data_IF_348712252728
#
_entry.id   IF_348712252728
#
_cell.length_a   1.000
_cell.length_b   1.000
_cell.length_c   1.000
_cell.angle_alpha   90.00
_cell.angle_beta   90.00
_cell.angle_gamma   90.00
#
_symmetry.space_group_name_H-M   'P 1'
#
loop_
_entity.id
_entity.type
_entity.pdbx_description
1 polymer ?
#
# COMPACT_ATOMS: atom_id res chain seq x y z
N UNK A 1 20.28 47.05 -14.03
CA UNK A 1 21.58 47.06 -14.13
C UNK A 1 22.75 46.26 -13.44
N UNK A 2 22.56 45.84 -12.56
CA UNK A 2 23.47 44.71 -12.69
C UNK A 2 23.06 43.07 -12.67
N UNK A 3 22.56 42.73 -13.70
CA UNK A 3 22.17 41.32 -13.45
C UNK A 3 23.24 40.68 -14.58
N UNK A 4 23.68 39.99 -13.51
CA UNK A 4 24.68 38.90 -13.89
C UNK A 4 24.18 38.29 -15.56
N UNK A 5 25.35 37.89 -16.34
CA UNK A 5 23.99 37.52 -17.69
C UNK A 5 24.25 35.82 -17.45
N UNK A 6 24.92 35.08 -16.61
CA UNK A 6 24.76 33.99 -16.03
C UNK A 6 24.24 33.41 -14.52
N UNK A 7 23.30 33.93 -14.39
CA UNK A 7 22.79 33.44 -12.79
C UNK A 7 22.52 32.08 -12.60
N UNK A 8 22.74 31.14 -11.21
CA UNK A 8 22.83 30.13 -11.11
C UNK A 8 20.98 30.37 -10.99
N UNK A 9 20.25 28.61 -11.14
CA UNK A 9 19.10 28.12 -10.87
C UNK A 9 18.55 29.33 -9.36
N UNK A 10 19.29 29.29 -8.53
CA UNK A 10 18.88 29.52 -7.10
C UNK A 10 19.18 31.70 -7.35
N UNK A 11 20.13 31.57 -7.84
CA UNK A 11 19.93 33.59 -8.33
C UNK A 11 19.05 33.63 -8.66
N UNK A 12 18.49 33.23 -10.26
CA UNK A 12 17.30 33.43 -10.84
C UNK A 12 16.33 33.53 -10.09
N UNK A 13 16.00 32.45 -8.99
CA UNK A 13 14.41 32.42 -8.37
C UNK A 13 15.20 33.42 -7.45
N UNK A 14 15.80 33.97 -6.45
CA UNK A 14 15.84 34.99 -5.73
C UNK A 14 15.85 35.87 -6.22
N UNK A 15 16.61 36.40 -7.49
CA UNK A 15 16.38 37.42 -8.41
C UNK A 15 14.26 38.09 -8.47
N UNK A 16 13.95 36.79 -9.13
CA UNK A 16 12.51 36.66 -9.59
C UNK A 16 11.71 37.04 -8.05
N UNK A 17 12.42 36.35 -6.97
CA UNK A 17 10.48 37.35 -5.81
C UNK A 17 11.59 38.43 -5.01
N UNK A 18 12.47 38.87 -5.51
CA UNK A 18 12.58 39.95 -4.72
C UNK A 18 12.24 41.21 -6.04
N UNK A 19 12.29 40.79 -7.38
CA UNK A 19 11.48 41.90 -8.30
C UNK A 19 10.07 41.57 -8.48
N UNK A 20 9.30 40.15 -7.91
CA UNK A 20 7.50 40.29 -7.21
C UNK A 20 7.64 41.34 -6.17
N UNK A 21 8.71 41.42 -4.71
CA UNK A 21 8.34 42.28 -4.15
C UNK A 21 8.76 43.45 -4.47
N UNK A 22 9.69 43.86 -5.50
CA UNK A 22 9.18 45.18 -5.97
C UNK A 22 8.25 45.47 -6.55
N UNK A 23 7.36 44.30 -7.48
CA UNK A 23 6.25 45.03 -7.69
C UNK A 23 4.72 45.64 -7.29
N UNK A 24 4.98 44.95 -5.61
CA UNK A 24 4.09 45.00 -5.27
C UNK A 24 4.35 46.23 -4.47
N UNK A 25 5.46 47.26 -4.75
CA UNK A 25 5.53 48.07 -4.07
C UNK A 25 5.23 49.13 -5.15
N UNK A 26 4.52 49.19 -6.17
CA UNK A 26 4.32 50.56 -6.85
C UNK A 26 5.63 50.57 -8.10
N UNK A 27 6.72 49.87 -8.10
CA UNK A 27 8.09 50.62 -8.57
C UNK A 27 8.26 49.49 -9.83
N UNK A 28 8.39 50.16 -10.65
CA UNK A 28 7.71 49.52 -12.54
C UNK A 28 9.59 48.96 -12.55
N UNK A 29 9.44 48.00 -12.95
CA UNK A 29 10.29 46.80 -13.52
C UNK A 29 10.56 47.38 -14.91
N UNK A 30 11.66 47.91 -15.08
CA UNK A 30 12.36 48.14 -16.64
C UNK A 30 11.88 46.80 -17.51
N UNK A 31 11.22 47.33 -18.60
CA UNK A 31 10.69 46.40 -20.13
C UNK A 31 12.47 45.64 -20.40
N UNK A 32 13.29 46.19 -20.03
CA UNK A 32 14.89 45.23 -20.46
C UNK A 32 14.84 44.10 -19.99
N UNK A 33 14.70 44.51 -18.16
CA UNK A 33 14.59 43.37 -16.87
C UNK A 33 13.64 42.05 -18.02
N UNK A 34 12.68 42.53 -18.10
CA UNK A 34 11.36 41.71 -18.67
C UNK A 34 11.67 40.85 -19.98
N UNK A 35 12.39 41.77 -21.17
CA UNK A 35 13.08 41.43 -22.07
C UNK A 35 14.31 40.46 -22.02
N UNK A 36 14.89 40.95 -20.93
CA UNK A 36 15.69 39.17 -20.68
C UNK A 36 15.54 38.47 -20.44
N UNK A 37 14.53 38.53 -19.86
CA UNK A 37 13.98 37.45 -19.02
C UNK A 37 12.80 36.44 -19.76
N UNK A 38 12.38 37.01 -20.93
CA UNK A 38 11.43 36.91 -22.56
C UNK A 38 12.33 36.55 -22.96
N UNK A 39 13.57 37.09 -23.94
CA UNK A 39 14.32 36.64 -24.56
C UNK A 39 14.46 34.93 -24.96
N UNK A 40 14.19 34.37 -23.80
CA UNK A 40 14.31 32.57 -23.84
C UNK A 40 12.38 32.15 -24.45
N UNK A 41 11.70 32.84 -24.27
CA UNK A 41 10.02 32.53 -24.29
C UNK A 41 9.54 33.23 -25.64
N UNK A 42 8.73 32.40 -26.39
CA UNK A 42 8.16 32.96 -27.20
C UNK A 42 6.87 33.65 -26.71
N UNK A 43 6.46 34.44 -27.96
CA UNK A 43 4.72 35.15 -27.14
C UNK A 43 3.65 34.10 -26.96
N UNK A 44 3.93 33.28 -27.52
CA UNK A 44 2.87 32.58 -27.38
C UNK A 44 3.21 31.25 -26.14
N UNK A 45 4.32 30.83 -25.65
CA UNK A 45 4.79 30.62 -24.47
C UNK A 45 4.27 31.61 -23.17
N UNK A 46 4.99 32.52 -23.53
CA UNK A 46 4.49 34.04 -22.51
C UNK A 46 2.96 34.19 -22.30
N UNK A 47 2.26 33.72 -23.07
CA UNK A 47 0.80 33.98 -23.35
C UNK A 47 0.13 32.60 -22.33
N UNK A 48 0.99 31.56 -22.65
CA UNK A 48 0.13 30.12 -22.30
C UNK A 48 0.52 30.18 -20.40
N UNK A 49 2.20 31.15 -20.39
CA UNK A 49 2.50 31.00 -18.87
C UNK A 49 2.05 31.94 -18.20
N UNK A 50 0.95 33.17 -18.54
CA UNK A 50 0.65 34.03 -18.12
C UNK A 50 -0.86 33.45 -17.87
N UNK A 51 -1.66 33.37 -18.84
CA UNK A 51 -3.00 32.36 -18.19
C UNK A 51 -3.06 31.18 -17.38
N UNK A 52 -2.18 30.52 -17.16
CA UNK A 52 -2.11 29.36 -16.29
C UNK A 52 -1.01 30.25 -14.82
N UNK A 53 -0.62 31.35 -15.06
CA UNK A 53 -0.08 31.85 -13.57
C UNK A 53 0.89 31.06 -13.46
N UNK A 54 1.74 30.61 -13.99
CA UNK A 54 2.86 29.86 -13.93
C UNK A 54 4.38 30.77 -13.81
N UNK A 55 5.07 30.82 -12.80
CA UNK A 55 6.36 31.78 -13.32
C UNK A 55 7.31 31.36 -13.89
N UNK A 56 7.62 32.62 -14.65
CA UNK A 56 9.13 32.56 -15.27
C UNK A 56 10.02 31.62 -14.61
N UNK A 57 10.54 31.89 -13.41
CA UNK A 57 11.55 30.79 -12.90
C UNK A 57 10.77 29.48 -12.89
N UNK A 58 9.79 29.02 -13.17
CA UNK A 58 9.23 27.60 -12.54
C UNK A 58 9.24 26.99 -14.73
N UNK A 59 8.80 27.97 -15.11
CA UNK A 59 8.80 27.72 -16.88
C UNK A 59 10.24 27.16 -17.25
N UNK A 60 11.47 28.13 -17.13
CA UNK A 60 12.68 28.03 -17.05
C UNK A 60 13.27 26.77 -16.45
N UNK A 61 12.89 26.00 -15.07
CA UNK A 61 13.25 25.36 -14.78
C UNK A 61 12.71 23.99 -15.33
N UNK A 62 11.48 23.97 -15.88
CA UNK A 62 10.76 22.42 -16.45
C UNK A 62 11.16 22.72 -18.00
N UNK A 63 11.76 23.68 -18.71
CA UNK A 63 12.74 23.55 -19.69
C UNK A 63 14.31 23.49 -20.03
N UNK A 64 14.31 23.81 -19.20
CA UNK A 64 15.97 23.28 -18.61
C UNK A 64 16.05 21.83 -18.53
N UNK A 65 14.83 21.07 -18.09
CA UNK A 65 14.88 19.92 -17.82
C UNK A 65 14.24 19.37 -19.24
N UNK A 66 14.42 19.60 -20.35
CA UNK A 66 13.50 19.43 -21.53
C UNK A 66 12.39 18.64 -21.07
N UNK A 67 11.48 19.70 -20.90
CA UNK A 67 9.99 19.56 -20.96
C UNK A 67 9.25 20.88 -21.67
N UNK A 68 8.85 20.63 -22.40
CA UNK A 68 8.65 21.86 -23.46
C UNK A 68 7.35 22.73 -22.87
N UNK A 69 7.03 23.91 -23.36
CA UNK A 69 6.18 25.00 -22.88
C UNK A 69 5.26 24.74 -23.86
N UNK A 70 4.08 24.05 -23.70
CA UNK A 70 2.57 23.76 -24.65
C UNK A 70 1.81 23.89 -23.93
N UNK A 71 0.61 24.15 -24.85
CA UNK A 71 -0.96 24.31 -23.85
C UNK A 71 -1.01 22.89 -23.18
N UNK A 72 -0.48 21.77 -23.31
CA UNK A 72 -0.98 20.01 -22.53
C UNK A 72 0.25 20.57 -21.59
N UNK A 73 1.35 20.84 -21.38
CA UNK A 73 2.26 20.37 -19.90
C UNK A 73 2.44 21.44 -19.44
N UNK A 74 2.19 22.83 -19.89
CA UNK A 74 1.73 24.31 -18.61
C UNK A 74 1.05 24.02 -17.64
N UNK A 75 -0.50 23.07 -17.78
CA UNK A 75 -1.31 22.91 -16.64
C UNK A 75 -0.54 22.51 -15.39
N UNK A 76 0.34 21.53 -15.72
CA UNK A 76 1.00 20.48 -14.65
C UNK A 76 1.93 21.33 -13.88
N UNK A 77 2.15 23.02 -14.36
CA UNK A 77 3.81 23.69 -13.82
C UNK A 77 2.49 24.58 -12.88
N UNK A 78 1.63 24.85 -12.77
CA UNK A 78 0.39 25.96 -12.38
C UNK A 78 0.27 25.99 -10.79
N UNK A 79 0.53 24.92 -10.29
CA UNK A 79 0.39 24.51 -9.30
C UNK A 79 0.98 25.11 -8.22
N UNK A 80 0.78 25.98 -7.47
CA UNK A 80 1.75 27.55 -7.10
C UNK A 80 2.38 27.30 -5.47
N UNK A 81 2.68 26.10 -4.94
CA UNK A 81 3.68 25.92 -4.04
C UNK A 81 4.68 24.81 -4.18
N UNK A 82 5.59 25.11 -3.92
CA UNK A 82 7.20 23.90 -4.13
C UNK A 82 6.78 22.72 -3.88
N UNK A 83 5.96 22.93 -3.04
CA UNK A 83 5.64 20.93 -2.24
C UNK A 83 4.98 20.40 -3.01
N UNK A 84 3.98 21.25 -3.74
CA UNK A 84 2.68 20.18 -4.65
C UNK A 84 3.28 20.66 -6.25
N UNK A 85 4.72 20.79 -6.58
CA UNK A 85 4.87 21.07 -7.87
C UNK A 85 5.65 19.27 -7.79
N UNK A 86 4.99 19.09 -9.29
CA UNK A 86 4.98 17.82 -9.90
C UNK A 86 6.98 18.09 -10.89
N UNK A 87 7.68 16.87 -10.51
CA UNK A 87 9.05 17.32 -11.21
C UNK A 87 8.05 16.87 -12.51
N UNK A 88 9.87 17.35 -13.76
CA UNK A 88 9.37 17.16 -14.82
C UNK A 88 9.22 15.47 -15.50
N UNK A 89 10.01 14.74 -14.70
CA UNK A 89 9.86 13.37 -14.83
C UNK A 89 8.37 12.73 -14.34
N UNK A 90 7.52 13.49 -13.62
CA UNK A 90 6.17 13.50 -13.01
C UNK A 90 5.37 13.30 -14.53
N UNK A 91 5.88 14.49 -15.00
CA UNK A 91 4.97 15.34 -15.63
C UNK A 91 5.03 14.27 -16.73
N UNK A 92 6.12 13.97 -17.16
CA UNK A 92 6.10 12.71 -18.37
C UNK A 92 5.53 11.63 -18.22
N UNK A 93 5.33 11.32 -17.23
CA UNK A 93 4.63 9.77 -16.65
C UNK A 93 3.18 10.55 -16.66
N UNK A 94 2.47 10.99 -16.08
CA UNK A 94 0.85 11.44 -15.68
C UNK A 94 0.31 12.09 -17.37
N UNK A 95 1.44 12.47 -18.31
CA UNK A 95 1.23 12.76 -19.80
C UNK A 95 1.22 11.44 -20.63
N UNK A 96 1.58 10.74 -20.06
CA UNK A 96 1.66 9.77 -21.05
C UNK A 96 0.64 8.38 -20.97
N UNK A 97 0.39 8.41 -19.87
CA UNK A 97 -1.20 7.70 -19.55
C UNK A 97 -2.01 7.89 -20.63
N UNK A 98 -3.05 7.14 -21.18
CA UNK A 98 -3.92 6.93 -21.97
C UNK A 98 -5.42 7.29 -21.54
N UNK A 99 -6.60 7.87 -21.26
CA UNK A 99 -6.15 9.00 -21.21
C UNK A 99 -4.96 9.61 -20.22
N UNK A 100 -4.52 10.99 -20.55
CA UNK A 100 -3.51 11.75 -19.71
C UNK A 100 -4.31 11.96 -17.99
N UNK A 101 -3.45 11.45 -17.63
CA UNK A 101 -4.58 12.55 -15.78
C UNK A 101 -4.57 13.69 -16.04
N UNK A 102 -5.81 14.56 -15.64
CA UNK A 102 -5.65 15.58 -15.51
C UNK A 102 -4.66 16.64 -14.69
N UNK A 103 -4.54 17.82 -14.46
CA UNK A 103 -3.73 18.37 -13.47
C UNK A 103 -3.88 18.09 -11.83
N UNK A 104 -5.46 18.31 -11.84
CA UNK A 104 -5.94 17.84 -11.02
C UNK A 104 -5.86 16.52 -9.97
N UNK A 105 -5.81 15.56 -10.84
CA UNK A 105 -5.91 14.43 -11.20
C UNK A 105 -4.43 14.05 -10.10
N UNK A 106 -2.93 14.36 -11.24
CA UNK A 106 -1.98 14.64 -10.82
C UNK A 106 -1.27 15.30 -9.80
N UNK A 107 -2.41 16.26 -8.78
CA UNK A 107 -2.38 17.35 -7.63
C UNK A 107 -2.70 16.06 -6.55
N UNK A 108 -4.00 15.32 -6.78
CA UNK A 108 -4.16 14.26 -5.33
C UNK A 108 -2.95 13.27 -5.28
N UNK A 109 -2.28 13.27 -6.00
CA UNK A 109 -0.94 12.13 -5.59
C UNK A 109 -0.07 13.19 -4.77
N UNK A 110 -0.08 14.31 -4.34
CA UNK A 110 0.20 15.26 -3.82
C UNK A 110 -0.59 15.36 -2.46
N UNK A 111 -1.70 15.24 -2.35
CA UNK A 111 -2.57 15.93 -1.43
C UNK A 111 -2.68 14.44 -0.62
N UNK A 112 -2.59 13.35 -1.18
CA UNK A 112 -2.36 11.58 -0.46
C UNK A 112 -1.30 11.26 -0.13
N UNK A 113 0.33 12.02 -0.53
CA UNK A 113 1.59 11.53 -0.23
C UNK A 113 1.87 10.29 -1.22
N UNK A 114 0.84 9.92 -2.45
CA UNK A 114 1.61 9.04 -2.77
C UNK A 114 2.71 9.46 -4.01
N UNK A 115 3.92 8.54 -4.34
CA UNK A 115 4.92 9.32 -5.23
C UNK A 115 4.05 8.73 -6.67
N UNK A 116 4.43 9.48 -7.39
CA UNK A 116 4.04 9.33 -9.36
C UNK A 116 5.18 8.38 -9.53
N UNK A 117 4.82 7.36 -9.52
CA UNK A 117 5.59 6.23 -10.17
C UNK A 117 5.31 5.63 -11.38
N UNK A 118 6.32 4.60 -11.99
CA UNK A 118 5.54 3.89 -13.21
C UNK A 118 4.43 2.86 -12.11
N UNK A 119 4.98 2.10 -10.98
CA UNK A 119 4.59 1.48 -10.28
C UNK A 119 3.00 1.67 -9.66
N UNK A 120 3.02 2.90 -9.55
CA UNK A 120 2.11 4.12 -8.66
C UNK A 120 0.82 4.51 -9.60
N UNK A 121 1.17 4.77 -10.83
CA UNK A 121 0.11 5.13 -11.75
C UNK A 121 -0.94 4.45 -11.89
N UNK A 122 -2.15 5.18 -12.02
CA UNK A 122 -3.58 5.03 -11.52
C UNK A 122 -4.39 4.18 -12.55
N UNK A 123 -5.58 3.29 -12.68
CA UNK A 123 -6.90 2.98 -13.31
C UNK A 123 -7.37 3.46 -13.32
N UNK A 124 -8.39 3.71 -14.15
CA UNK A 124 -9.77 4.48 -14.08
C UNK A 124 -11.10 3.75 -13.56
N UNK A 125 -10.95 4.41 -12.57
CA UNK A 125 -12.50 3.56 -11.78
C UNK A 125 -13.84 3.83 -12.56
N UNK A 126 -14.46 2.44 -13.18
CA UNK A 126 -15.64 3.24 -13.79
C UNK A 126 -16.82 2.30 -13.38
N UNK A 127 -18.66 2.84 -14.02
CA UNK A 127 -19.30 2.43 -13.34
C UNK A 127 -19.99 3.54 -12.47
N UNK A 128 -21.17 3.06 -11.88
CA UNK A 128 -22.08 3.99 -10.80
C UNK A 128 -21.59 4.48 -9.76
N UNK A 129 -20.52 5.38 -9.66
CA UNK A 129 -19.84 5.47 -8.51
C UNK A 129 -20.69 6.63 -7.08
N UNK A 130 -21.96 7.19 -7.91
CA UNK A 130 -22.98 7.48 -6.85
C UNK A 130 -23.57 6.27 -6.17
N UNK A 131 -23.55 5.47 -6.94
CA UNK A 131 -24.02 4.27 -5.61
C UNK A 131 -22.88 2.97 -5.16
N UNK A 132 -21.75 3.49 -4.91
CA UNK A 132 -20.81 2.79 -3.83
C UNK A 132 -21.22 2.18 -2.67
N UNK A 133 -21.51 0.69 -2.73
CA UNK A 133 -21.86 0.22 -1.61
C UNK A 133 -20.61 0.06 -0.72
N UNK A 134 -20.74 0.46 0.74
CA UNK A 134 -19.86 0.24 1.62
C UNK A 134 -19.88 -1.50 2.25
N UNK A 135 -18.71 -1.85 1.85
CA UNK A 135 -18.27 -3.11 2.37
C UNK A 135 -17.59 -3.38 3.36
N UNK A 136 -17.30 -2.41 4.01
CA UNK A 136 -16.66 -2.21 5.49
C UNK A 136 -16.26 -0.58 5.64
N UNK A 137 -15.75 -1.01 7.30
CA UNK A 137 -15.22 0.30 7.91
C UNK A 137 -14.24 -0.38 8.78
N UNK A 138 -12.82 0.20 8.74
CA UNK A 138 -12.24 0.27 9.58
C UNK A 138 -11.76 1.35 10.66
N UNK A 139 -10.92 1.48 11.59
CA UNK A 139 -10.63 2.78 12.81
C UNK A 139 -10.39 3.58 11.77
N UNK A 140 -9.45 3.31 9.96
CA UNK A 140 -9.02 4.53 9.45
C UNK A 140 -10.06 4.78 8.36
N UNK A 141 -10.24 3.90 7.81
CA UNK A 141 -11.02 3.84 6.25
C UNK A 141 -12.04 3.11 6.14
N UNK A 142 -13.02 3.98 4.93
CA UNK A 142 -14.08 2.71 4.57
C UNK A 142 -13.80 2.04 3.50
N UNK A 143 -14.24 1.16 2.95
CA UNK A 143 -14.33 0.10 1.94
C UNK A 143 -15.11 0.17 1.00
N UNK A 144 -15.22 0.40 -0.01
CA UNK A 144 -15.99 0.45 -0.76
C UNK A 144 -16.75 -0.74 -2.43
N UNK A 145 -17.13 -1.22 -2.78
CA UNK A 145 -17.54 -2.05 -3.70
C UNK A 145 -17.53 -1.22 -5.34
N UNK A 146 -17.06 -1.46 -5.92
CA UNK A 146 -16.79 -0.89 -6.96
C UNK A 146 -16.34 -1.64 -8.19
N UNK A 147 -16.02 -1.45 -9.70
CA UNK A 147 -15.67 -2.23 -11.10
C UNK A 147 -14.72 -1.23 -11.71
N UNK A 148 -14.07 -1.94 -11.87
CA UNK A 148 -12.70 -1.22 -12.49
C UNK A 148 -12.75 -2.10 -14.28
N UNK A 149 -12.57 -1.19 -15.23
CA UNK A 149 -12.24 -1.20 -16.94
C UNK A 149 -10.55 -0.95 -16.68
N UNK A 150 -9.89 -1.49 -17.56
CA UNK A 150 -8.30 -0.64 -17.59
C UNK A 150 -8.83 -1.21 -19.30
N UNK A 151 -8.55 -0.25 -19.81
CA UNK A 151 -8.38 -0.30 -21.87
C UNK A 151 -7.95 -2.04 -22.16
N UNK A 152 -9.27 -2.32 -22.89
CA UNK A 152 -9.15 -3.67 -23.41
C UNK A 152 -8.92 -4.95 -22.46
N UNK A 153 -9.25 -4.78 -21.14
CA UNK A 153 -9.59 -5.65 -20.01
C UNK A 153 -11.15 -5.96 -20.26
N UNK A 154 -11.90 -7.02 -19.73
CA UNK A 154 -13.06 -6.95 -19.24
C UNK A 154 -12.95 -6.49 -17.93
N UNK A 155 -14.21 -5.65 -17.21
CA UNK A 155 -14.54 -5.50 -15.84
C UNK A 155 -14.21 -6.35 -14.80
N UNK A 156 -13.64 -5.75 -13.87
CA UNK A 156 -13.41 -6.80 -12.60
C UNK A 156 -13.89 -5.91 -11.49
N UNK A 157 -14.82 -6.95 -10.22
CA UNK A 157 -14.79 -6.45 -9.01
C UNK A 157 -14.12 -6.15 -8.17
N UNK A 158 -13.76 -5.21 -7.87
CA UNK A 158 -12.35 -4.62 -6.30
C UNK A 158 -13.34 -4.22 -5.44
N UNK A 159 -12.80 -4.08 -4.39
CA UNK A 159 -12.89 -3.06 -3.29
C UNK A 159 -12.00 -2.09 -3.90
N UNK A 160 -12.44 -1.00 -3.47
CA UNK A 160 -12.23 0.54 -3.59
C UNK A 160 -12.07 1.10 -2.37
N UNK A 161 -10.75 2.38 -1.53
CA UNK A 161 -10.38 2.64 -0.24
C UNK A 161 -10.02 3.55 -0.91
N UNK A 162 -10.93 4.68 -0.96
CA UNK A 162 -9.90 6.23 -0.85
C UNK A 162 -9.35 6.51 -0.12
N UNK A 163 -8.69 7.18 -0.69
CA UNK A 163 -6.57 7.51 0.44
C UNK A 163 -7.26 8.97 1.18
N UNK A 164 -7.30 8.83 2.38
CA UNK A 164 -7.32 9.84 2.89
C UNK A 164 -6.49 11.45 2.50
N UNK A 165 -6.43 12.54 2.84
CA UNK A 165 -5.61 13.49 2.87
C UNK A 165 -4.13 13.46 3.47
N UNK A 166 -2.93 13.62 3.17
CA UNK A 166 -2.15 13.66 3.95
C UNK A 166 -2.29 14.37 5.96
N UNK A 167 -3.14 15.57 5.99
CA UNK A 167 -3.65 15.93 6.94
C UNK A 167 -4.52 15.66 7.77
N UNK A 168 -5.10 14.06 7.36
CA UNK A 168 -6.21 13.48 8.04
C UNK A 168 -5.71 12.17 8.58
N UNK A 169 -4.38 11.56 8.59
CA UNK A 169 -3.62 10.79 8.66
C UNK A 169 -3.66 10.69 10.02
N UNK A 170 -4.67 9.78 10.59
CA UNK A 170 -4.11 8.89 11.99
C UNK A 170 -3.42 7.85 12.17
N UNK A 171 -2.01 7.57 12.23
CA UNK A 171 -1.60 6.65 12.64
C UNK A 171 -2.26 5.35 13.42
N UNK A 172 -1.85 3.82 13.08
CA UNK A 172 -2.63 2.81 13.37
C UNK A 172 -1.36 2.74 14.60
N UNK A 173 -1.91 2.21 16.16
CA UNK A 173 -0.63 1.73 16.75
C UNK A 173 -0.17 0.90 16.55
N UNK A 174 -0.04 -0.18 15.54
CA UNK A 174 1.24 -0.88 14.99
C UNK A 174 1.99 -0.45 14.35
N UNK A 175 1.52 0.87 13.02
CA UNK A 175 2.39 1.74 12.30
C UNK A 175 3.13 2.91 13.56
N UNK A 176 2.80 3.43 14.46
CA UNK A 176 3.69 3.92 15.36
C UNK A 176 4.86 2.53 16.18
N UNK A 177 4.78 1.66 16.48
CA UNK A 177 5.76 0.83 17.14
C UNK A 177 6.45 0.44 16.10
N UNK A 178 6.30 -0.20 15.05
CA UNK A 178 6.41 -0.35 13.92
C UNK A 178 7.84 0.57 13.47
N UNK A 179 7.27 1.91 13.51
CA UNK A 179 8.21 2.90 13.16
C UNK A 179 7.84 3.73 11.96
N UNK A 180 6.50 3.51 11.05
CA UNK A 180 6.02 4.29 10.14
C UNK A 180 5.61 5.87 10.47
N UNK A 181 6.50 6.48 9.31
CA UNK A 181 6.03 7.92 9.59
C UNK A 181 5.12 8.19 9.49
N UNK A 182 4.56 8.87 10.67
CA UNK A 182 3.08 9.79 10.97
C UNK A 182 2.67 10.66 10.14
N UNK A 183 3.87 11.37 9.58
CA UNK A 183 3.37 12.26 8.59
C UNK A 183 3.07 11.82 6.94
N UNK A 184 4.26 10.75 6.60
CA UNK A 184 4.28 10.10 5.14
C UNK A 184 4.31 8.82 5.63
N UNK A 185 2.61 8.65 5.83
CA UNK A 185 2.90 7.11 6.35
C UNK A 185 2.80 6.04 4.76
N UNK A 186 2.56 6.33 3.39
CA UNK A 186 2.71 5.69 2.53
C UNK A 186 2.27 4.29 2.13
N UNK A 187 0.38 4.38 3.09
CA UNK A 187 -0.41 3.10 3.30
C UNK A 187 -0.62 2.60 1.51
N UNK A 188 -0.76 3.22 0.80
CA UNK A 188 -0.75 2.96 -0.89
C UNK A 188 0.68 2.08 -1.37
N UNK A 189 1.50 2.51 -0.88
CA UNK A 189 2.83 2.29 -1.77
C UNK A 189 3.15 0.73 -0.54
N UNK A 190 2.29 1.15 0.98
CA UNK A 190 2.78 -0.66 1.12
C UNK A 190 1.97 -1.55 0.67
N UNK A 191 0.83 -1.50 0.40
CA UNK A 191 0.16 -2.59 -0.25
C UNK A 191 0.42 -2.91 -1.60
N UNK A 192 1.10 -2.46 -2.12
CA UNK A 192 1.63 -2.55 -3.33
C UNK A 192 2.78 -3.22 -3.41
N UNK A 193 3.62 -3.27 -2.31
CA UNK A 193 4.92 -3.30 -2.59
C UNK A 193 4.67 -5.02 -1.78
N UNK A 194 3.76 -5.02 -0.56
CA UNK A 194 3.09 -6.71 -0.49
C UNK A 194 2.55 -7.76 -1.16
N UNK A 195 2.11 -6.55 -2.28
CA UNK A 195 1.45 -8.00 -3.74
C UNK A 195 2.60 -8.09 -4.42
N UNK A 196 3.30 -7.41 -4.59
CA UNK A 196 4.97 -7.37 -5.17
C UNK A 196 5.77 -8.67 -5.10
N UNK A 197 5.49 -8.65 -3.29
CA UNK A 197 6.66 -9.12 -2.26
C UNK A 197 5.58 -10.67 -2.94
N UNK A 198 4.29 -11.16 -2.53
CA UNK A 198 3.64 -11.98 -2.35
C UNK A 198 3.99 -12.55 -3.63
N UNK A 199 3.64 -11.77 -4.66
CA UNK A 199 3.76 -12.58 -6.34
C UNK A 199 5.04 -13.16 -6.12
N UNK A 200 6.21 -12.43 -6.10
CA UNK A 200 7.47 -12.74 -5.99
C UNK A 200 7.97 -13.97 -5.50
N UNK A 201 7.06 -14.54 -4.04
CA UNK A 201 7.19 -16.20 -3.11
C UNK A 201 6.76 -16.25 -3.70
N UNK A 202 5.09 -16.42 -4.81
CA UNK A 202 4.37 -17.14 -5.55
C UNK A 202 3.55 -18.03 -4.95
N UNK A 203 3.04 -17.27 -3.55
CA UNK A 203 2.33 -17.49 -2.68
C UNK A 203 0.67 -17.50 -2.45
N UNK A 204 0.60 -16.00 -3.89
CA UNK A 204 -0.76 -15.56 -4.25
C UNK A 204 -1.83 -15.18 -2.71
N UNK A 205 -1.40 -14.87 -2.12
CA UNK A 205 -2.42 -14.83 -0.55
C UNK A 205 -2.63 -13.31 -0.61
N UNK A 206 -1.50 -12.57 -1.06
CA UNK A 206 -2.37 -11.02 -1.03
C UNK A 206 -3.05 -10.65 -2.25
N UNK A 207 -4.25 -9.89 -2.03
CA UNK A 207 -4.91 -9.45 -3.74
C UNK A 207 -4.29 -8.38 -4.31
N UNK A 208 -4.67 -8.84 -5.76
CA UNK A 208 -3.82 -7.75 -6.58
C UNK A 208 -4.49 -6.41 -6.51
N UNK A 209 -3.58 -5.38 -5.81
CA UNK A 209 -3.48 -4.29 -5.67
C UNK A 209 -3.02 -3.12 -6.79
N UNK A 210 -3.47 -2.35 -6.70
CA UNK A 210 -3.41 -1.23 -7.73
C UNK A 210 -3.75 0.29 -7.50
N UNK A 211 -3.58 1.30 -7.82
CA UNK A 211 -3.95 2.66 -8.01
C UNK A 211 -5.16 2.74 -8.22
N UNK A 212 -6.06 3.36 -8.19
CA UNK A 212 -7.63 3.39 -8.67
C UNK A 212 -8.09 4.77 -8.65
N UNK A 213 -8.79 5.47 -9.39
CA UNK A 213 -8.82 7.05 -9.53
C UNK A 213 -10.41 6.95 -9.89
N UNK A 214 -10.70 7.47 -9.11
CA UNK A 214 -12.43 7.64 -9.44
C UNK A 214 -12.66 9.26 -9.76
N UNK A 215 -13.35 9.37 -10.50
CA UNK A 215 -14.06 10.94 -10.93
C UNK A 215 -15.42 11.21 -10.62
N UNK A 216 -16.23 10.11 -10.01
CA UNK A 216 -17.93 10.57 -9.77
C UNK A 216 -18.60 10.22 -8.31
N UNK A 217 -18.98 11.16 -7.39
CA UNK A 217 -19.62 11.10 -6.60
C UNK A 217 -20.55 12.29 -6.30
N UNK A 218 -21.97 12.08 -6.16
CA UNK A 218 -22.23 13.59 -5.24
C UNK A 218 -21.63 13.94 -4.37
N UNK A 219 -20.73 12.94 -3.11
CA UNK A 219 -19.91 13.24 -2.01
C UNK A 219 -18.47 13.48 -2.74
N UNK A 220 -17.90 14.46 -2.46
CA UNK A 220 -16.47 14.55 -2.08
C UNK A 220 -15.67 13.55 -1.51
N UNK A 221 -16.27 12.92 -0.75
CA UNK A 221 -15.29 11.78 -0.33
C UNK A 221 -15.02 10.53 -0.72
N UNK A 222 -15.36 10.43 -2.24
CA UNK A 222 -15.04 9.51 -3.07
C UNK A 222 -14.35 9.69 -4.08
N UNK A 223 -14.20 11.35 -4.46
CA UNK A 223 -13.18 11.95 -5.80
C UNK A 223 -11.66 11.83 -5.14
N UNK A 224 -11.11 11.03 -6.11
CA UNK A 224 -9.68 11.09 -6.19
C UNK A 224 -8.95 9.81 -5.88
N UNK A 225 -7.69 9.67 -5.47
CA UNK A 225 -7.27 8.66 -5.75
C UNK A 225 -7.75 7.88 -4.18
N UNK A 226 -7.02 6.74 -4.79
CA UNK A 226 -7.68 5.16 -3.38
C UNK A 226 -7.09 3.99 -3.66
N UNK A 227 -6.87 3.12 -3.37
CA UNK A 227 -6.44 2.13 -3.48
C UNK A 227 -7.34 0.87 -4.29
N UNK A 228 -7.30 0.23 -4.92
CA UNK A 228 -8.30 -0.83 -5.58
C UNK A 228 -7.21 -2.31 -5.30
N UNK A 229 -8.53 -2.85 -4.52
CA UNK A 229 -7.65 -4.89 -4.70
C UNK A 229 -9.03 -5.47 -5.10
N UNK A 230 -8.55 -6.65 -5.61
CA UNK A 230 -9.25 -8.05 -6.03
C UNK A 230 -10.53 -8.21 -4.71
N UNK A 231 -11.38 -8.57 -4.84
CA UNK A 231 -12.56 -8.61 -3.94
C UNK A 231 -11.79 -9.82 -3.64
N UNK A 232 -11.89 -9.99 -2.04
CA UNK A 232 -11.49 -11.42 -1.43
C UNK A 232 -12.57 -12.56 -1.17
N UNK A 233 -12.59 -13.65 -1.74
CA UNK A 233 -13.79 -14.40 -1.52
C UNK A 233 -13.97 -15.33 -0.57
N UNK A 234 -14.80 -15.69 -0.04
CA UNK A 234 -15.17 -17.05 1.03
C UNK A 234 -15.83 -15.56 1.93
N UNK A 235 -15.18 -16.59 3.50
CA UNK A 235 -15.80 -15.94 5.01
C UNK A 235 -14.39 -15.37 5.22
N UNK A 236 -14.55 -14.26 6.34
CA UNK A 236 -13.73 -13.68 6.75
C UNK A 236 -12.88 -14.82 8.14
N UNK A 237 -11.90 -14.80 8.57
CA UNK A 237 -11.36 -15.14 9.14
C UNK A 237 -12.11 -15.35 10.66
N UNK A 238 -12.75 -14.41 11.24
CA UNK A 238 -12.89 -14.03 12.41
C UNK A 238 -15.08 -14.97 12.58
N UNK A 239 -14.69 -15.59 11.00
CA UNK A 239 -16.30 -16.27 11.16
C UNK A 239 -15.78 -17.32 10.30
N UNK A 240 -15.10 -17.78 10.39
CA UNK A 240 -15.13 -19.77 10.25
C UNK A 240 -15.21 -20.03 11.47
N UNK A 241 -15.75 -22.04 11.57
CA UNK A 241 -15.65 -22.53 12.20
C UNK A 241 -14.13 -23.62 12.83
N UNK A 242 -14.10 -24.01 14.01
CA UNK A 242 -12.80 -25.08 14.45
C UNK A 242 -12.58 -25.65 13.35
N UNK A 243 -13.65 -26.27 12.69
CA UNK A 243 -13.51 -27.33 11.34
C UNK A 243 -12.66 -26.63 10.35
N UNK A 244 -13.17 -25.55 9.84
CA UNK A 244 -12.19 -24.71 8.78
C UNK A 244 -11.36 -24.13 8.92
N UNK A 245 -10.87 -24.21 10.17
CA UNK A 245 -9.62 -23.68 11.22
C UNK A 245 -8.51 -24.90 10.98
N UNK A 246 -9.20 -25.95 11.25
CA UNK A 246 -8.54 -27.31 10.97
C UNK A 246 -8.38 -27.83 9.95
N UNK A 247 -8.81 -27.35 8.52
CA UNK A 247 -8.72 -27.95 7.90
C UNK A 247 -7.31 -27.70 7.15
N UNK A 248 -6.62 -28.77 6.41
CA UNK A 248 -5.82 -29.19 6.04
C UNK A 248 -4.96 -27.64 5.31
N UNK A 249 -5.63 -28.27 4.29
CA UNK A 249 -5.28 -26.47 3.18
C UNK A 249 -5.55 -25.58 3.66
N UNK A 250 -6.25 -24.97 4.77
CA UNK A 250 -6.56 -23.49 5.38
C UNK A 250 -5.22 -23.57 6.18
N UNK A 251 -4.85 -24.46 7.36
CA UNK A 251 -3.35 -24.36 8.00
C UNK A 251 -2.17 -23.80 6.85
N UNK A 252 -1.91 -24.44 5.62
CA UNK A 252 -0.87 -24.57 4.82
C UNK A 252 -1.34 -23.00 4.09
N UNK A 253 -2.27 -22.75 3.48
CA UNK A 253 -2.16 -21.44 3.17
C UNK A 253 -2.48 -20.02 4.29
N UNK A 254 -2.99 -20.26 5.22
CA UNK A 254 -2.39 -19.42 6.57
C UNK A 254 -0.85 -19.23 7.18
N UNK A 255 -0.58 -20.65 6.81
CA UNK A 255 0.84 -20.85 6.94
C UNK A 255 1.88 -19.53 5.87
N UNK A 256 1.30 -20.15 4.49
CA UNK A 256 2.08 -18.72 3.65
C UNK A 256 1.38 -16.97 3.90
N UNK A 257 0.55 -16.86 4.23
CA UNK A 257 -0.01 -15.23 4.96
C UNK A 257 0.97 -15.02 6.06
N UNK A 258 1.37 -15.98 6.52
CA UNK A 258 2.25 -15.45 8.30
C UNK A 258 3.32 -15.65 7.71
N UNK A 259 4.29 -16.26 6.60
CA UNK A 259 5.78 -16.13 6.13
C UNK A 259 5.47 -14.64 4.82
N UNK A 260 4.44 -14.22 4.42
CA UNK A 260 4.35 -13.36 4.08
C UNK A 260 4.62 -11.87 5.13
N UNK A 261 3.43 -11.39 5.98
CA UNK A 261 3.54 -11.06 6.88
C UNK A 261 4.67 -10.88 8.07
N UNK A 262 5.69 -12.10 7.91
CA UNK A 262 6.53 -12.09 8.45
C UNK A 262 7.73 -11.12 7.79
N UNK A 263 7.74 -11.14 6.30
CA UNK A 263 8.91 -10.15 5.85
C UNK A 263 8.22 -9.17 5.64
N UNK A 264 7.17 -8.84 5.50
CA UNK A 264 6.80 -7.10 5.25
C UNK A 264 6.21 -6.86 6.80
N UNK A 265 6.23 -7.85 7.44
CA UNK A 265 6.18 -7.19 9.28
C UNK A 265 4.48 -6.82 9.47
N UNK A 266 3.76 -6.88 9.06
CA UNK A 266 2.24 -6.54 9.32
C UNK A 266 1.96 -7.13 10.47
N UNK A 267 1.72 -6.06 11.59
CA UNK A 267 1.72 -6.60 12.83
C UNK A 267 -0.01 -6.26 12.92
N UNK A 268 -0.78 -6.04 12.27
CA UNK A 268 -2.54 -6.29 13.07
C UNK A 268 -3.09 -7.41 11.85
N UNK A 269 -2.18 -8.63 11.67
CA UNK A 269 -2.97 -9.70 11.26
C UNK A 269 -4.12 -10.19 12.31
N UNK A 270 -5.37 -10.34 12.04
CA UNK A 270 -6.08 -10.81 12.63
C UNK A 270 -7.33 -11.22 12.13
N UNK A 271 -8.28 -12.13 12.14
CA UNK A 271 -9.09 -13.01 11.61
C UNK A 271 -10.17 -12.07 10.84
N UNK A 272 -10.13 -10.76 10.98
CA UNK A 272 -10.73 -9.29 10.28
C UNK A 272 -10.48 -9.16 9.49
N UNK A 273 -8.75 -9.41 8.76
CA UNK A 273 -8.19 -8.90 7.82
C UNK A 273 -7.32 -9.80 6.98
N UNK A 274 -8.37 -11.17 7.20
CA UNK A 274 -7.90 -12.35 6.08
C UNK A 274 -9.59 -13.06 5.68
N UNK A 275 -9.12 -13.02 4.26
CA UNK A 275 -10.46 -14.29 4.08
C UNK A 275 -10.09 -15.76 3.91
N UNK A 276 -11.37 -16.62 4.25
CA UNK A 276 -10.40 -18.21 3.53
C UNK A 276 -11.79 -18.66 2.63
N UNK A 277 -11.21 -19.01 1.03
CA UNK A 277 -12.58 -19.24 0.59
C UNK A 277 -12.21 -21.17 0.49
N UNK A 278 -13.19 -21.88 0.28
CA UNK A 278 -12.89 -22.96 0.19
C UNK A 278 -13.67 -24.11 -0.30
N UNK A 279 -13.37 -24.47 -1.74
CA UNK A 279 -13.90 -25.09 -3.01
C UNK A 279 -14.24 -26.52 -2.36
N UNK A 280 -15.25 -27.54 -1.98
CA UNK A 280 -15.16 -28.89 -1.74
C UNK A 280 -14.48 -29.23 -3.17
N UNK A 281 -13.43 -30.41 -2.78
CA UNK A 281 -13.97 -31.31 -4.06
C UNK A 281 -14.67 -32.55 -4.27
N UNK A 282 -14.79 -32.90 -5.06
CA UNK A 282 -15.99 -33.68 -5.66
C UNK A 282 -16.13 -35.53 -4.72
N UNK A 283 -14.98 -35.98 -4.11
CA UNK A 283 -14.25 -37.41 -3.67
C UNK A 283 -14.56 -37.04 -2.66
N UNK A 284 -15.04 -35.76 -1.51
CA UNK A 284 -15.20 -36.03 -0.53
C UNK A 284 -13.68 -36.00 0.29
N UNK A 285 -12.19 -35.91 -0.54
CA UNK A 285 -10.74 -35.64 0.37
C UNK A 285 -10.85 -34.03 0.70
N UNK A 286 -10.07 -33.74 2.06
CA UNK A 286 -10.19 -32.43 2.32
C UNK A 286 -9.00 -31.86 0.87
N UNK A 287 -8.03 -33.09 1.31
CA UNK A 287 -7.07 -32.69 0.54
C UNK A 287 -6.59 -32.31 -1.27
N UNK A 288 -7.89 -32.41 -1.55
CA UNK A 288 -7.97 -32.32 -2.65
C UNK A 288 -9.25 -30.88 -3.25
N UNK A 289 -9.52 -30.41 -2.09
CA UNK A 289 -10.54 -28.78 -2.01
C UNK A 289 -9.43 -28.25 -2.56
N UNK A 290 -10.10 -26.91 -3.31
CA UNK A 290 -9.31 -25.73 -3.97
C UNK A 290 -9.64 -24.86 -2.58
N UNK A 291 -8.18 -24.23 -1.79
CA UNK A 291 -8.20 -23.34 -0.83
C UNK A 291 -7.64 -22.33 -0.83
N UNK A 292 -8.44 -21.06 -0.96
CA UNK A 292 -7.57 -19.63 -1.34
C UNK A 292 -7.31 -18.68 0.24
N UNK A 293 -6.58 -18.31 0.35
CA UNK A 293 -6.66 -17.48 1.48
C UNK A 293 -6.20 -15.80 1.35
N UNK A 294 -6.44 -14.83 1.44
CA UNK A 294 -6.34 -13.83 0.97
C UNK A 294 -6.01 -12.74 2.30
N UNK A 295 -5.30 -11.97 2.12
CA UNK A 295 -4.54 -11.33 3.44
C UNK A 295 -4.40 -9.32 2.68
N UNK A 296 -6.01 -9.15 3.18
CA UNK A 296 -6.35 -7.80 3.18
C UNK A 296 -6.06 -6.90 4.54
N UNK A 297 -5.58 -5.49 4.20
CA UNK A 297 -5.25 -4.84 5.07
C UNK A 297 -3.85 -4.43 5.05
N UNK A 298 -3.22 -3.87 4.24
CA UNK A 298 -1.65 -3.71 4.37
C UNK A 298 -0.88 -2.81 4.60
N UNK A 299 -2.09 -1.51 5.40
CA UNK A 299 -1.36 -0.39 5.44
C UNK A 299 -0.39 -0.44 6.81
N UNK A 300 -0.59 -1.14 7.60
CA UNK A 300 0.63 -1.15 8.94
C UNK A 300 1.63 -2.12 8.98
N UNK A 301 2.23 -2.58 7.54
CA UNK A 301 3.51 -2.91 7.37
C UNK A 301 5.09 -2.28 6.99
N UNK A 302 5.59 -3.04 6.85
CA UNK A 302 7.26 -2.48 6.22
C UNK A 302 7.88 -1.31 7.20
N UNK A 303 7.89 -0.88 8.28
CA UNK A 303 7.98 -0.25 9.27
C UNK A 303 9.30 -0.16 9.52
N UNK A 304 10.55 0.76 10.00
CA UNK A 304 11.92 0.60 10.09
C UNK A 304 12.34 0.28 11.37
N UNK A 305 11.32 0.01 12.20
CA UNK A 305 11.63 -0.59 13.93
C UNK A 305 11.40 -2.36 14.13
N UNK A 306 10.70 -2.97 13.12
CA UNK A 306 10.61 -4.42 13.50
C UNK A 306 11.64 -5.13 12.15
N UNK A 307 12.84 -5.14 13.04
CA UNK A 307 13.84 -6.08 12.09
C UNK A 307 13.71 -7.54 12.08
N UNK A 308 12.69 -8.02 12.87
CA UNK A 308 12.66 -9.73 13.18
C UNK A 308 11.14 -9.59 13.11
N UNK A 309 10.66 -11.12 12.71
CA UNK A 309 9.46 -11.63 12.91
C UNK A 309 8.67 -11.36 14.54
N UNK A 310 9.69 -12.16 14.89
CA UNK A 310 9.59 -12.87 16.45
C UNK A 310 8.93 -11.26 17.10
N UNK A 311 8.98 -10.45 16.70
CA UNK A 311 8.87 -8.96 17.57
C UNK A 311 7.19 -8.75 17.23
N UNK A 312 6.85 -9.06 15.97
CA UNK A 312 5.34 -8.82 15.66
C UNK A 312 4.21 -9.43 16.63
N UNK A 313 4.96 -10.03 17.61
CA UNK A 313 3.70 -11.01 18.68
C UNK A 313 3.10 -10.15 19.48
N UNK A 314 1.57 -9.90 20.13
CA UNK A 314 1.40 -9.71 20.77
C UNK A 314 1.76 -9.86 22.51
N UNK A 315 2.17 -8.66 22.96
CA UNK A 315 2.45 -8.75 24.37
C UNK A 315 1.63 -7.32 25.45
N UNK A 316 1.37 -8.05 26.73
CA UNK A 316 0.87 -7.19 27.21
C UNK A 316 1.56 -5.38 27.68
N UNK A 317 2.96 -5.97 27.08
CA UNK A 317 3.30 -4.19 27.47
C UNK A 317 3.21 -3.26 26.04
N UNK A 318 3.60 -2.24 27.01
CA UNK A 318 3.58 -1.20 25.88
C UNK A 318 4.25 -0.88 24.44
N UNK A 319 4.91 -2.02 24.41
CA UNK A 319 5.73 -2.26 22.93
C UNK A 319 5.42 -2.83 22.07
N UNK A 320 4.49 -3.86 22.65
CA UNK A 320 3.78 -4.80 21.96
C UNK A 320 2.50 -5.04 22.18
N UNK A 321 1.79 -3.77 22.64
CA UNK A 321 0.30 -3.82 23.16
C UNK A 321 -0.85 -3.16 21.40
N UNK A 322 -0.52 -4.08 21.08
CA UNK A 322 -1.73 -3.92 19.84
C UNK A 322 -1.34 -4.99 18.24
N UNK A 323 0.02 -5.43 18.70
CA UNK A 323 0.40 -6.43 17.56
C UNK A 323 -0.74 -7.54 17.95
N UNK A 324 -0.93 -8.10 16.64
CA UNK A 324 -1.69 -9.37 16.82
C UNK A 324 -1.06 -9.90 16.35
N UNK A 325 -0.01 -10.01 15.33
CA UNK A 325 1.28 -11.32 14.68
C UNK A 325 1.50 -12.63 15.36
N UNK A 326 2.01 -13.68 14.92
CA UNK A 326 2.98 -14.73 16.06
C UNK A 326 4.13 -14.56 15.87
N UNK A 327 4.92 -15.63 16.55
CA UNK A 327 6.06 -16.20 15.84
C UNK A 327 6.25 -16.39 14.49
N UNK A 328 7.44 -16.42 13.98
CA UNK A 328 7.78 -17.19 13.04
C UNK A 328 7.31 -18.86 13.08
N UNK A 329 6.77 -19.51 11.97
CA UNK A 329 5.83 -20.47 11.79
C UNK A 329 7.03 -21.57 12.38
N UNK A 330 6.46 -22.93 13.07
CA UNK A 330 7.47 -24.31 13.85
C UNK A 330 7.03 -24.98 12.14
N UNK A 331 6.66 -25.32 11.43
CA UNK A 331 5.87 -25.99 10.52
C UNK A 331 5.80 -25.23 9.35
N UNK A 332 7.04 -25.68 8.59
CA UNK A 332 6.27 -25.09 6.31
C UNK A 332 6.67 -26.84 6.13
N UNK A 333 5.94 -26.05 4.81
CA UNK A 333 6.09 -27.17 3.58
C UNK A 333 7.78 -27.32 2.61
N UNK A 334 7.97 -27.92 1.80
CA UNK A 334 9.20 -27.87 0.98
C UNK A 334 9.26 -26.59 -0.01
N UNK A 335 7.92 -26.70 -0.73
CA UNK A 335 7.17 -25.29 -1.79
C UNK A 335 7.59 -24.21 -0.91
N UNK A 336 7.19 -23.66 0.14
CA UNK A 336 7.64 -22.70 1.18
C UNK A 336 9.04 -22.32 1.51
N UNK A 337 9.49 -23.21 2.01
CA UNK A 337 11.45 -23.07 2.04
C UNK A 337 11.51 -22.88 0.82
N UNK A 338 11.33 -23.49 -0.07
CA UNK A 338 12.14 -23.18 -1.82
C UNK A 338 11.85 -21.45 -1.99
N UNK A 339 10.51 -20.83 -1.61
CA UNK A 339 10.28 -19.46 -1.78
C UNK A 339 10.93 -18.61 -1.36
N UNK A 340 10.86 -18.86 0.29
CA UNK A 340 11.74 -18.42 0.88
C UNK A 340 13.52 -18.36 0.95
N UNK A 341 13.92 -19.04 0.30
CA UNK A 341 15.58 -19.43 -0.13
C UNK A 341 15.92 -18.81 -1.16
N UNK A 342 14.46 -18.59 -2.34
CA UNK A 342 14.74 -18.06 -3.76
C UNK A 342 14.11 -16.27 -3.65
N UNK A 343 13.68 -16.04 -2.85
CA UNK A 343 13.70 -14.50 -2.28
C UNK A 343 15.11 -14.30 -1.85
N UNK A 344 15.40 -12.73 -2.75
CA UNK A 344 17.17 -12.43 -2.83
C UNK A 344 16.50 -10.80 -2.00
N UNK A 345 17.47 -10.71 -1.25
CA UNK A 345 17.74 -9.37 -0.84
C UNK A 345 17.41 -8.17 -1.77
N UNK A 346 18.26 -8.00 -2.90
CA UNK A 346 18.19 -7.37 -4.00
C UNK A 346 16.87 -7.27 -4.76
N UNK A 347 16.11 -8.04 -4.74
CA UNK A 347 15.06 -8.30 -5.29
C UNK A 347 14.00 -7.47 -4.37
N UNK A 348 14.11 -7.93 -2.91
CA UNK A 348 12.94 -7.13 -2.06
C UNK A 348 13.59 -5.44 -1.83
N UNK A 349 14.43 -4.88 -2.37
CA UNK A 349 15.12 -3.89 -2.21
C UNK A 349 15.11 -3.57 -3.34
N UNK A 350 14.64 -3.54 -4.56
CA UNK A 350 14.08 -3.38 -5.88
C UNK A 350 12.44 -2.44 -5.77
N UNK A 351 11.53 -4.25 -4.90
CA UNK A 351 10.51 -3.97 -5.15
C UNK A 351 10.27 -2.61 -4.30
N UNK A 352 11.26 -2.30 -3.19
CA UNK A 352 10.31 -1.56 -1.94
C UNK A 352 10.45 -0.09 -2.58
N UNK A 353 12.36 -0.17 -3.30
CA UNK A 353 12.93 0.89 -4.04
C UNK A 353 12.10 1.67 -4.86
N UNK A 354 11.46 0.95 -5.91
CA UNK A 354 10.27 1.25 -6.27
C UNK A 354 9.13 1.40 -6.05
N UNK A 355 8.70 1.11 -5.09
CA UNK A 355 7.34 1.37 -4.24
C UNK A 355 8.07 3.28 -3.20
N UNK A 356 8.85 3.54 -3.73
CA UNK A 356 9.54 4.29 -2.79
C UNK A 356 9.59 4.83 -1.32
N UNK A 357 9.52 3.42 -0.81
CA UNK A 357 10.16 3.00 0.77
C UNK A 357 11.76 3.92 0.87
N UNK A 358 11.49 3.93 1.75
CA UNK A 358 12.80 3.96 2.66
C UNK A 358 13.93 3.17 3.13
N UNK A 359 15.22 3.43 2.80
CA UNK A 359 16.32 2.39 2.79
C UNK A 359 16.45 2.21 4.38
N UNK A 360 15.63 2.72 5.41
CA UNK A 360 15.79 2.16 6.54
C UNK A 360 14.27 0.83 6.99
N UNK A 361 13.64 1.48 5.83
CA UNK A 361 12.34 0.21 5.75
C UNK A 361 13.00 -1.00 4.87
N UNK A 362 13.86 -0.53 4.09
CA UNK A 362 14.19 -1.34 3.42
C UNK A 362 15.11 -2.36 3.90
N UNK A 363 16.17 -2.09 4.58
CA UNK A 363 17.11 -2.86 5.33
C UNK A 363 16.15 -3.22 6.70
N UNK A 364 14.94 -3.10 7.35
CA UNK A 364 14.31 -3.75 8.10
C UNK A 364 13.36 -5.06 7.46
N UNK A 365 13.49 -4.70 6.37
CA UNK A 365 12.51 -6.21 5.50
C UNK A 365 13.68 -6.96 4.70
N UNK A 366 15.09 -7.08 4.53
CA UNK A 366 16.05 -7.70 4.41
C UNK A 366 16.64 -8.24 5.79
N UNK A 367 16.49 -7.63 6.77
CA UNK A 367 16.95 -8.03 7.88
C UNK A 367 15.66 -8.92 8.52
N UNK A 368 14.38 -8.76 8.65
CA UNK A 368 13.45 -9.68 8.66
C UNK A 368 13.83 -11.28 7.79
N UNK A 369 14.00 -10.92 6.13
CA UNK A 369 14.08 -12.17 5.35
C UNK A 369 15.08 -12.88 5.98
N UNK A 370 15.96 -12.21 6.22
CA UNK A 370 17.26 -13.07 6.58
C UNK A 370 17.07 -14.00 8.08
N UNK A 371 16.40 -13.02 8.83
CA UNK A 371 15.92 -14.02 10.29
C UNK A 371 15.13 -15.48 9.91
N UNK A 372 14.25 -14.96 8.86
CA UNK A 372 13.21 -15.98 8.50
C UNK A 372 13.97 -17.27 7.74
N UNK A 373 15.36 -16.72 6.99
CA UNK A 373 15.97 -17.61 6.26
C UNK A 373 16.82 -18.46 7.04
N UNK A 374 17.30 -17.56 8.11
CA UNK A 374 17.92 -18.67 9.38
C UNK A 374 17.15 -19.49 10.11
N UNK A 375 15.41 -18.68 10.54
CA UNK A 375 14.79 -20.05 11.37
C UNK A 375 14.48 -21.11 10.97
N UNK A 376 14.33 -21.13 8.99
CA UNK A 376 14.21 -22.61 8.61
C UNK A 376 14.94 -23.37 8.04
N UNK A 377 16.29 -22.75 8.05
CA UNK A 377 17.41 -23.74 8.24
C UNK A 377 17.42 -24.53 9.23
N UNK A 378 17.19 -23.82 10.34
CA UNK A 378 17.39 -24.69 11.45
C UNK A 378 16.40 -25.49 11.93
N UNK A 379 16.46 -27.10 11.74
CA UNK A 379 15.49 -27.70 11.73
C UNK A 379 15.23 -28.30 13.43
N UNK A 380 16.31 -27.29 14.63
CA UNK A 380 15.20 -27.64 15.29
C UNK A 380 14.59 -26.50 16.04
N UNK A 381 14.25 -25.67 14.85
CA UNK A 381 13.03 -24.53 15.17
C UNK A 381 11.95 -24.88 14.28
N UNK A 382 12.21 -25.49 13.09
CA UNK A 382 11.21 -25.71 12.00
C UNK A 382 11.51 -27.01 11.18
N UNK A 383 10.14 -27.84 11.46
CA UNK A 383 10.07 -28.83 10.83
C UNK A 383 9.57 -28.66 9.41
N UNK A 384 9.89 -29.55 8.33
CA UNK A 384 9.64 -29.19 6.31
C UNK A 384 9.25 -30.30 6.70
N UNK A 385 7.87 -30.27 5.95
CA UNK A 385 6.85 -31.33 6.07
C UNK A 385 7.23 -31.35 3.90
N UNK A 386 6.12 -32.58 3.13
CA UNK A 386 5.70 -32.75 2.11
C UNK A 386 4.50 -31.62 1.98
N UNK A 387 4.66 -31.30 0.80
CA UNK A 387 2.85 -30.21 0.70
C UNK A 387 1.67 -31.28 0.66
N UNK A 388 1.85 -32.46 0.26
CA UNK A 388 0.48 -33.70 0.92
C UNK A 388 0.47 -33.62 2.35
N UNK A 389 1.54 -33.73 2.92
CA UNK A 389 1.43 -33.98 4.88
C UNK A 389 0.76 -33.09 5.67
N UNK A 390 -0.16 -32.41 5.43
CA UNK A 390 -0.46 -31.17 5.80
C UNK A 390 -1.67 -31.48 6.73
N UNK A 391 -2.08 -32.55 6.25
CA UNK A 391 -2.70 -33.81 7.35
C UNK A 391 -2.26 -34.41 8.36
N UNK A 392 -1.33 -34.46 8.73
CA UNK A 392 -0.17 -35.42 9.29
C UNK A 392 -0.82 -34.98 11.09
N UNK A 393 -0.07 -36.35 12.07
CA UNK A 393 0.22 -35.70 13.39
C UNK A 393 1.34 -34.43 13.58
N UNK A 394 2.16 -34.85 12.56
CA UNK A 394 3.25 -34.26 12.64
C UNK A 394 3.01 -32.55 12.87
N UNK A 395 2.00 -31.93 11.86
CA UNK A 395 1.52 -30.51 11.93
C UNK A 395 0.52 -30.37 13.06
N UNK A 396 -0.04 -31.25 13.82
CA UNK A 396 -1.10 -31.11 14.84
C UNK A 396 0.14 -30.70 15.90
N UNK A 397 1.00 -31.35 15.80
CA UNK A 397 2.40 -31.67 16.93
C UNK A 397 2.92 -30.31 17.00
N UNK A 398 2.94 -29.44 15.54
CA UNK A 398 3.91 -28.42 15.29
C UNK A 398 3.21 -26.75 15.41
N UNK A 399 1.75 -27.36 15.69
CA UNK A 399 0.87 -26.08 15.31
C UNK A 399 0.59 -25.43 16.83
N UNK A 400 0.78 -24.07 17.21
CA UNK A 400 0.53 -23.78 18.39
C UNK A 400 -0.07 -22.57 18.06
N UNK A 401 -0.52 -21.66 19.42
CA UNK A 401 -1.15 -20.53 18.85
C UNK A 401 -0.44 -19.60 18.73
N UNK A 402 1.27 -19.71 19.75
CA UNK A 402 1.67 -18.85 19.80
C UNK A 402 2.74 -18.25 18.40
N UNK A 403 2.99 -19.66 17.48
CA UNK A 403 3.45 -19.38 15.82
C UNK A 403 2.12 -20.31 15.34
N UNK A 404 1.19 -19.65 15.15
CA UNK A 404 0.27 -20.16 14.19
C UNK A 404 -0.99 -19.47 13.62
N UNK A 405 -1.24 -18.74 13.22
CA UNK A 405 -2.65 -18.12 12.87
C UNK A 405 -3.53 -18.97 13.10
N UNK A 406 -3.64 -20.35 12.70
CA UNK A 406 -4.61 -20.94 12.31
C UNK A 406 -4.82 -21.57 13.96
N UNK A 407 -3.96 -21.96 14.49
CA UNK A 407 -3.94 -22.72 15.67
C UNK A 407 -4.76 -21.48 17.11
N UNK A 408 -4.11 -20.17 16.61
CA UNK A 408 -4.34 -19.15 17.09
C UNK A 408 -5.59 -18.48 16.75
N UNK A 409 -6.37 -18.57 15.88
CA UNK A 409 -7.73 -18.42 15.93
C UNK A 409 -8.70 -19.46 16.33
N UNK A 410 -8.19 -20.75 15.96
CA UNK A 410 -9.11 -21.99 16.32
C UNK A 410 -9.24 -21.81 17.74
N UNK A 411 -8.06 -21.78 18.78
CA UNK A 411 -8.36 -21.50 19.56
C UNK A 411 -9.05 -20.52 20.27
N UNK A 412 -9.26 -19.20 19.85
CA UNK A 412 -9.95 -18.13 20.18
C UNK A 412 -11.46 -18.54 19.51
N UNK A 413 -12.10 -19.20 19.00
CA UNK A 413 -12.90 -20.28 18.28
C UNK A 413 -13.60 -21.32 19.64
N UNK A 414 -12.75 -22.15 20.31
CA UNK A 414 -13.05 -22.81 21.12
C UNK A 414 -13.38 -22.29 22.24
N UNK A 415 -12.98 -20.88 22.55
CA UNK A 415 -12.89 -20.36 24.17
C UNK A 415 -14.41 -19.50 23.40
N UNK A 416 -14.61 -18.89 22.69
CA UNK A 416 -15.81 -18.33 22.63
C UNK A 416 -16.76 -19.74 22.53
N UNK A 417 -16.99 -20.63 21.86
CA UNK A 417 -17.93 -21.26 21.73
C UNK A 417 -18.51 -21.18 23.11
N UNK A 418 -17.08 -22.06 24.34
CA UNK A 418 -17.47 -21.99 25.43
C UNK A 418 -18.23 -21.24 26.34
N UNK A 419 -17.86 -20.40 26.13
CA UNK A 419 -18.37 -19.18 26.86
C UNK A 419 -19.61 -18.66 26.33
N UNK A 420 -20.16 -19.01 25.49
CA UNK A 420 -21.62 -18.99 25.09
C UNK A 420 -21.95 -19.80 25.48
N UNK A 421 -21.70 -21.62 25.94
CA UNK A 421 -22.56 -22.81 26.22
C UNK A 421 -22.68 -22.18 27.52
N UNK A 422 -21.80 -22.16 28.51
CA UNK A 422 -21.82 -21.51 30.18
C UNK A 422 -22.69 -20.51 29.85
N UNK A 423 -23.11 -19.57 29.25
CA UNK A 423 -23.79 -18.16 29.65
C UNK A 423 -25.24 -18.77 28.88
N UNK A 424 -25.53 -20.16 28.17
CA UNK A 424 -26.95 -20.39 27.92
C UNK A 424 -27.07 -21.22 29.26
N UNK A 425 -26.37 -22.15 29.89
CA UNK A 425 -26.66 -22.72 30.81
C UNK A 425 -27.16 -21.90 32.00
N UNK A 426 -26.46 -21.00 32.10
CA UNK A 426 -26.81 -20.15 33.45
C UNK A 426 -28.46 -19.25 33.30
N UNK A 427 -28.55 -19.21 32.15
CA UNK A 427 -30.25 -18.74 31.26
C UNK A 427 -31.19 -19.94 32.05
N UNK A 428 -30.76 -21.15 31.81
CA UNK A 428 -31.76 -22.21 31.34
C UNK A 428 -32.22 -22.98 33.12
N UNK A 429 -30.80 -22.45 33.78
CA UNK A 429 -31.10 -22.43 35.42
C UNK A 429 -31.79 -21.63 35.82
N UNK A 430 -32.26 -20.21 35.71
CA UNK A 430 -32.80 -19.21 36.35
C UNK A 430 -34.38 -19.00 35.89
N UNK A 431 -34.74 -19.87 35.16
CA UNK A 431 -36.19 -20.24 34.76
C UNK A 431 -36.77 -21.69 35.26
#
# INVERSE_FOLDING_TARGET
QNIKPDLSPEEAVDFSKKALALKKTGLVINEQVWSFINDKFSARETALLQENHVSLADAQYYRKEGLPITADTVPYMAHGFSEQRLTPAEIKLVMAQKPPLSPQEATDYRRTGVAILPTTMPVRITGNLDKLQQLGKGAFNKVYDATVAKQGQPERPVAFKPMPLLSQHNTGWVSDKSGIDVNDPKFAQRNLATYEIDKSLGFNVAPQTEIGISQAGRHNEYKGLGLIMDKAQGKMGKDLSSDELAHPLVRRELTKLQILDAIVGQGDRHGGNYFVHIIPSNDGNPLNDTVTVTGIDNDQCLGQKIDNPDQLVYAKDNAHKGFRGVRMPKIIDTDMKKAINDLKPDVLEKILDDHGLSQAEVTAAQNRLSALQKHIADNTKTTVIDPKDWNSKTVDDNLDKDSSYAARDFEQRVAFQQQLKDKLADVGSSS
#
